data_IF_647721372202
#
_entry.id   IF_647721372202
#
_cell.length_a   1.000
_cell.length_b   1.000
_cell.length_c   1.000
_cell.angle_alpha   90.00
_cell.angle_beta   90.00
_cell.angle_gamma   90.00
#
_symmetry.space_group_name_H-M   'P 1'
#
loop_
_entity.id
_entity.type
_entity.pdbx_description
1 polymer ?
#
# COMPACT_ATOMS: atom_id res chain seq x y z
N UNK A 1 -11.68 15.33 -18.12
CA UNK A 1 -11.34 14.07 -18.96
C UNK A 1 -12.21 12.95 -18.02
N UNK A 2 -13.12 12.26 -18.22
CA UNK A 2 -13.19 10.92 -17.19
C UNK A 2 -11.79 9.88 -16.81
N UNK A 3 -10.73 10.05 -17.69
CA UNK A 3 -10.33 9.09 -17.86
C UNK A 3 -9.19 9.10 -16.33
N UNK A 4 -9.15 10.45 -16.18
CA UNK A 4 -8.49 10.61 -14.77
C UNK A 4 -8.57 9.66 -13.43
N UNK A 5 -9.71 10.09 -13.13
CA UNK A 5 -10.10 9.33 -11.74
C UNK A 5 -10.20 7.87 -12.18
N UNK A 6 -10.55 6.94 -13.52
CA UNK A 6 -10.35 5.64 -13.50
C UNK A 6 -9.42 4.96 -13.55
N UNK A 7 -8.34 5.88 -14.08
CA UNK A 7 -6.55 5.68 -13.90
C UNK A 7 -5.97 5.39 -12.69
N UNK A 8 -6.70 6.64 -11.30
CA UNK A 8 -6.64 6.66 -10.48
C UNK A 8 -7.19 5.15 -9.46
N UNK A 9 -8.69 5.31 -10.03
CA UNK A 9 -9.47 3.79 -9.14
C UNK A 9 -8.27 2.59 -9.29
N UNK A 10 -8.35 2.23 -10.76
CA UNK A 10 -6.89 1.44 -11.24
C UNK A 10 -5.72 1.58 -10.21
N UNK A 11 -5.10 2.28 -10.45
CA UNK A 11 -3.83 2.68 -9.49
C UNK A 11 -4.05 1.93 -7.49
N UNK A 12 -5.16 2.61 -7.05
CA UNK A 12 -5.73 2.52 -5.87
C UNK A 12 -5.87 0.93 -6.03
N UNK A 13 -6.69 0.03 -6.44
CA UNK A 13 -6.57 -1.32 -6.13
C UNK A 13 -5.20 -2.36 -6.94
N UNK A 14 -4.56 -1.80 -7.80
CA UNK A 14 -3.15 -2.36 -7.25
C UNK A 14 -2.00 -1.99 -6.58
N UNK A 15 -2.27 -0.71 -5.81
CA UNK A 15 -1.57 -0.63 -4.48
C UNK A 15 -2.20 -1.16 -3.50
N UNK A 16 -3.43 -1.42 -3.41
CA UNK A 16 -4.35 -2.01 -1.98
C UNK A 16 -3.93 -3.74 -2.07
N UNK A 17 -3.63 -4.49 -3.70
CA UNK A 17 -3.61 -4.94 -3.89
C UNK A 17 -2.07 -5.70 -3.27
N UNK A 18 -0.84 -5.04 -3.93
CA UNK A 18 0.56 -5.32 -3.30
C UNK A 18 0.60 -5.10 -1.94
N UNK A 19 0.18 -4.21 -1.38
CA UNK A 19 0.17 -3.83 0.28
C UNK A 19 -0.59 -4.99 0.93
N UNK A 20 -1.82 -6.04 0.59
CA UNK A 20 -1.99 -6.83 1.07
C UNK A 20 -0.99 -8.43 0.67
N UNK A 21 -0.51 -8.21 -0.67
CA UNK A 21 0.61 -9.33 -0.48
C UNK A 21 1.94 -9.32 0.04
N UNK A 22 2.48 -8.01 0.17
CA UNK A 22 3.65 -7.55 1.19
C UNK A 22 3.43 -7.93 2.39
N UNK A 23 1.90 -8.06 2.93
CA UNK A 23 1.55 -8.14 4.39
C UNK A 23 1.32 -9.71 4.78
N UNK A 24 0.97 -10.71 3.64
CA UNK A 24 0.91 -12.05 3.90
C UNK A 24 2.22 -12.38 4.04
N UNK A 25 3.37 -11.82 3.16
CA UNK A 25 5.00 -12.08 3.16
C UNK A 25 5.82 -11.63 4.50
N UNK A 26 5.47 -10.95 4.74
CA UNK A 26 6.20 -10.02 5.94
C UNK A 26 5.64 -11.44 7.20
N UNK A 27 4.09 -11.82 7.54
CA UNK A 27 3.50 -12.50 7.98
C UNK A 27 4.63 -13.77 8.10
N UNK A 28 4.45 -14.57 7.19
CA UNK A 28 5.40 -15.48 6.66
C UNK A 28 6.97 -15.56 7.34
N UNK A 29 7.56 -14.25 6.86
CA UNK A 29 8.71 -13.87 7.20
C UNK A 29 8.93 -13.90 8.85
N UNK A 30 8.36 -13.41 9.30
CA UNK A 30 8.17 -13.03 10.88
C UNK A 30 8.36 -14.51 11.66
N UNK A 31 7.69 -15.33 10.89
CA UNK A 31 7.33 -16.49 11.76
C UNK A 31 8.90 -17.39 11.55
N UNK A 32 9.41 -17.69 10.20
CA UNK A 32 11.02 -18.20 10.58
C UNK A 32 12.13 -17.81 11.04
N UNK A 33 11.69 -15.99 11.65
CA UNK A 33 12.89 -15.54 12.60
C UNK A 33 14.09 -15.30 12.01
N UNK A 34 14.74 -15.20 10.63
CA UNK A 34 15.89 -15.10 10.34
C UNK A 34 16.60 -14.17 10.05
N UNK A 35 15.91 -13.07 8.97
CA UNK A 35 16.05 -11.94 8.87
C UNK A 35 15.56 -10.68 8.87
N UNK A 36 16.10 -9.99 9.70
CA UNK A 36 15.15 -9.37 10.66
C UNK A 36 15.74 -7.24 9.96
N UNK A 37 16.69 -7.25 9.18
CA UNK A 37 17.12 -6.46 7.99
C UNK A 37 16.08 -6.60 6.46
N UNK A 38 15.48 -7.58 6.42
CA UNK A 38 14.96 -7.85 5.17
C UNK A 38 13.30 -7.71 5.49
N UNK A 39 12.74 -7.85 6.60
CA UNK A 39 11.54 -7.89 7.49
C UNK A 39 11.65 -6.35 7.47
N UNK A 40 12.51 -5.90 7.94
CA UNK A 40 12.54 -4.00 8.58
C UNK A 40 11.97 -3.48 6.44
N UNK A 41 12.67 -3.93 5.99
CA UNK A 41 12.79 -3.15 4.47
C UNK A 41 11.62 -3.50 3.78
N UNK A 42 10.53 -4.87 4.11
CA UNK A 42 9.54 -5.14 3.66
C UNK A 42 8.47 -4.01 4.35
N UNK A 43 8.39 -3.76 5.68
CA UNK A 43 7.89 -3.11 6.95
C UNK A 43 7.60 -1.85 6.03
N UNK A 44 9.05 -1.18 5.56
CA UNK A 44 9.51 0.09 5.08
C UNK A 44 8.30 0.36 4.09
N UNK A 45 8.37 -0.85 2.66
CA UNK A 45 7.78 -0.67 2.05
C UNK A 45 6.29 -0.58 1.68
N UNK A 46 5.88 -1.37 2.89
CA UNK A 46 4.39 -1.21 3.06
C UNK A 46 3.97 -0.03 3.77
N UNK A 47 4.64 0.79 4.65
CA UNK A 47 4.31 1.88 5.12
C UNK A 47 4.36 2.89 4.16
N UNK A 48 5.51 2.97 2.77
CA UNK A 48 5.06 3.74 1.47
C UNK A 48 4.58 3.65 0.56
N UNK A 49 3.59 2.29 0.33
CA UNK A 49 2.22 1.97 -0.47
C UNK A 49 1.30 2.73 0.59
N UNK A 50 0.94 2.39 1.65
CA UNK A 50 0.26 2.82 2.28
C UNK A 50 -0.15 4.53 2.62
N UNK A 51 1.16 5.06 2.10
CA UNK A 51 0.87 6.83 2.01
C UNK A 51 0.64 7.03 0.56
N UNK A 52 0.78 6.15 -0.29
CA UNK A 52 0.56 6.48 -1.47
C UNK A 52 -0.97 5.96 -1.70
N UNK A 53 -1.35 5.20 -1.10
CA UNK A 53 -2.84 4.85 -1.05
C UNK A 53 -3.82 6.00 -0.30
N UNK A 54 -2.87 6.62 0.69
CA UNK A 54 -3.88 7.46 1.75
C UNK A 54 -4.28 8.68 0.57
N UNK A 55 -3.05 8.81 0.01
CA UNK A 55 -2.56 10.23 -1.20
C UNK A 55 -3.66 10.16 -1.96
N UNK A 56 -3.91 9.07 -2.84
CA UNK A 56 -4.58 8.73 -4.06
C UNK A 56 -6.00 8.74 -3.40
N UNK A 57 -6.40 7.80 -2.71
CA UNK A 57 -7.52 8.01 -1.64
C UNK A 57 -8.60 9.55 -1.47
N UNK A 58 -7.70 10.47 -0.59
CA UNK A 58 -7.47 11.86 -0.52
C UNK A 58 -8.16 12.81 -1.84
N UNK A 59 -7.36 12.23 -2.74
CA UNK A 59 -7.71 13.16 -4.21
C UNK A 59 -8.82 12.20 -4.48
N UNK A 60 -9.64 11.25 -4.55
CA UNK A 60 -10.33 10.69 -5.20
C UNK A 60 -11.75 10.76 -4.38
N UNK A 61 -11.86 11.15 -2.66
CA UNK A 61 -12.75 11.58 -2.23
C UNK A 61 -12.41 12.98 -1.28
N UNK A 62 -12.73 13.99 -2.24
CA UNK A 62 -12.73 15.33 -1.70
C UNK A 62 -12.49 15.56 -0.16
N UNK A 63 -12.85 14.78 0.52
CA UNK A 63 -13.56 15.81 1.96
C UNK A 63 -13.70 14.40 3.07
N UNK A 64 -12.33 13.56 3.62
CA UNK A 64 -12.05 12.89 3.95
C UNK A 64 -11.01 13.47 5.29
N UNK A 65 -10.49 14.32 5.66
CA UNK A 65 -9.55 14.38 6.63
C UNK A 65 -9.81 15.98 6.81
N UNK A 66 -10.97 16.27 7.92
CA UNK A 66 -10.64 17.45 9.02
C UNK A 66 -11.40 17.15 10.18
#
# INVERSE_FOLDING_TARGET
MLTDRDSMLRQLHELRSEHRDLDTVIARLAEVGGDQLHLQRLKKRKLLLKDELAWIESRLIPDSIA
#
